data_IF_362172010940
#
_entry.id   IF_362172010940
#
_cell.length_a   1.000
_cell.length_b   1.000
_cell.length_c   1.000
_cell.angle_alpha   90.00
_cell.angle_beta   90.00
_cell.angle_gamma   90.00
#
_symmetry.space_group_name_H-M   'P 1'
#
loop_
_entity.id
_entity.type
_entity.pdbx_description
1 polymer ?
#
# COMPACT_ATOMS: atom_id res chain seq x y z
N UNK A 1 -38.32 -4.07 -32.66
CA UNK A 1 -37.36 -4.89 -31.58
C UNK A 1 -35.97 -4.92 -31.71
N UNK A 2 -35.07 -3.86 -31.23
CA UNK A 2 -34.11 -3.81 -30.87
C UNK A 2 -32.61 -3.63 -29.94
N UNK A 3 -33.47 -3.29 -28.40
CA UNK A 3 -33.29 -3.17 -27.39
C UNK A 3 -32.50 -3.69 -26.60
N UNK A 4 -33.37 -5.49 -26.50
CA UNK A 4 -32.47 -6.43 -25.80
C UNK A 4 -31.22 -7.15 -26.34
N UNK A 5 -31.50 -7.15 -27.64
CA UNK A 5 -29.50 -6.85 -28.07
C UNK A 5 -28.31 -6.63 -27.96
N UNK A 6 -28.60 -5.83 -27.41
CA UNK A 6 -27.47 -4.44 -27.40
C UNK A 6 -27.09 -4.48 -26.09
N UNK A 7 -27.95 -5.06 -24.75
CA UNK A 7 -27.66 -4.68 -23.45
C UNK A 7 -27.02 -6.83 -23.58
N UNK A 8 -27.47 -7.11 -24.05
CA UNK A 8 -26.63 -8.57 -23.83
C UNK A 8 -25.33 -8.43 -24.68
N UNK A 9 -25.03 -7.84 -25.97
CA UNK A 9 -23.74 -7.77 -26.13
C UNK A 9 -22.74 -6.76 -25.36
N UNK A 10 -23.36 -5.49 -24.58
CA UNK A 10 -22.55 -5.41 -23.53
C UNK A 10 -21.91 -6.39 -22.88
N UNK A 11 -22.92 -6.66 -21.89
CA UNK A 11 -22.38 -7.40 -20.80
C UNK A 11 -21.63 -8.41 -20.86
N UNK A 12 -21.80 -9.48 -22.30
CA UNK A 12 -20.49 -10.18 -22.37
C UNK A 12 -19.33 -9.97 -23.08
N UNK A 13 -19.32 -8.20 -23.52
CA UNK A 13 -17.54 -7.33 -23.92
C UNK A 13 -18.03 -7.20 -22.35
N UNK A 14 -18.03 -7.12 -21.60
CA UNK A 14 -17.60 -6.35 -19.85
C UNK A 14 -17.37 -7.41 -19.26
N UNK A 15 -17.80 -8.91 -19.99
CA UNK A 15 -17.24 -10.09 -19.24
C UNK A 15 -16.26 -10.64 -19.50
N UNK A 16 -16.14 -10.73 -20.83
CA UNK A 16 -15.15 -10.67 -22.20
C UNK A 16 -13.49 -9.90 -21.51
N UNK A 17 -14.10 -8.96 -21.22
CA UNK A 17 -13.07 -7.88 -20.62
C UNK A 17 -12.59 -8.35 -19.39
N UNK A 18 -13.21 -8.47 -18.45
CA UNK A 18 -13.07 -9.22 -17.17
C UNK A 18 -12.55 -10.02 -16.55
N UNK A 19 -12.81 -11.37 -18.25
CA UNK A 19 -11.93 -12.63 -18.40
C UNK A 19 -10.68 -12.63 -19.13
N UNK A 20 -10.15 -11.43 -20.40
CA UNK A 20 -9.03 -11.03 -20.70
C UNK A 20 -7.79 -10.48 -20.19
N UNK A 21 -8.26 -10.19 -18.96
CA UNK A 21 -7.27 -8.65 -18.47
C UNK A 21 -6.48 -10.06 -17.49
N UNK A 22 -5.61 -10.17 -17.07
CA UNK A 22 -5.09 -10.89 -16.17
C UNK A 22 -5.06 -10.17 -14.87
N UNK A 23 -5.94 -10.81 -13.88
CA UNK A 23 -7.06 -9.99 -12.74
C UNK A 23 -5.40 -9.51 -11.45
N UNK A 24 -5.14 -8.62 -11.64
CA UNK A 24 -3.92 -7.72 -11.31
C UNK A 24 -4.15 -8.31 -9.97
N UNK A 25 -2.64 -9.12 -9.52
CA UNK A 25 -2.62 -9.56 -8.73
C UNK A 25 -2.80 -9.06 -7.36
N UNK A 26 -3.57 -9.58 -6.19
CA UNK A 26 -4.12 -9.19 -5.32
C UNK A 26 -3.70 -8.16 -4.90
N UNK A 27 -2.16 -8.58 -4.41
CA UNK A 27 -1.07 -7.53 -3.63
C UNK A 27 -1.43 -6.49 -4.64
N UNK A 28 -1.35 -5.99 -5.96
CA UNK A 28 -1.40 -4.49 -6.60
C UNK A 28 -3.07 -3.79 -6.03
N UNK A 29 -4.05 -4.87 -5.77
CA UNK A 29 -5.35 -3.90 -5.69
C UNK A 29 -5.44 -3.68 -4.29
N UNK A 30 -4.92 -4.31 -3.18
CA UNK A 30 -4.27 -3.91 -1.95
C UNK A 30 -3.53 -3.05 -1.71
N UNK A 31 -2.06 -2.75 -2.83
CA UNK A 31 -1.41 -1.62 -2.91
C UNK A 31 -2.25 -0.15 -3.45
N UNK A 32 -2.92 -0.23 -4.38
CA UNK A 32 -3.71 0.42 -4.68
C UNK A 32 -4.58 1.88 -3.60
N UNK A 33 -5.24 0.29 -3.21
CA UNK A 33 -6.00 1.07 -1.86
C UNK A 33 -5.87 1.28 -0.88
N UNK A 34 -4.71 0.78 -0.44
CA UNK A 34 -3.55 1.65 0.82
C UNK A 34 -2.97 2.91 0.11
N UNK A 35 -2.40 3.08 -0.95
CA UNK A 35 -1.87 4.06 -1.39
C UNK A 35 -2.79 5.66 -1.42
N UNK A 36 -4.09 4.84 -1.96
CA UNK A 36 -5.09 5.83 -2.17
C UNK A 36 -5.65 6.28 -0.49
N UNK A 37 -5.46 5.97 0.51
CA UNK A 37 -5.97 6.12 1.45
C UNK A 37 -5.16 7.80 2.14
N UNK A 38 -6.17 8.54 2.94
CA UNK A 38 -5.53 9.67 3.30
C UNK A 38 -4.57 9.59 4.42
N UNK A 39 -3.27 10.20 4.37
CA UNK A 39 -2.31 10.25 5.25
C UNK A 39 -2.91 10.66 6.76
N UNK A 40 -2.39 9.90 8.15
CA UNK A 40 -2.84 11.02 9.15
C UNK A 40 -2.46 12.13 9.61
N UNK A 41 -3.53 13.19 9.64
CA UNK A 41 -3.01 14.74 9.96
C UNK A 41 -2.20 14.65 11.23
N UNK A 42 -0.99 15.07 11.00
CA UNK A 42 0.00 16.15 12.30
C UNK A 42 -0.48 17.21 12.90
N UNK A 43 -0.06 17.05 14.19
CA UNK A 43 -0.25 17.89 15.11
C UNK A 43 0.52 18.16 15.84
N UNK A 44 0.98 19.23 16.25
CA UNK A 44 1.97 19.80 17.04
C UNK A 44 1.71 19.54 18.59
N UNK A 45 2.68 19.85 19.61
CA UNK A 45 2.30 19.94 20.89
C UNK A 45 1.62 21.00 21.49
N UNK A 46 0.87 22.09 20.52
CA UNK A 46 0.13 22.90 20.95
C UNK A 46 -1.62 22.81 19.86
N UNK A 47 -1.46 20.93 19.42
CA UNK A 47 -2.57 20.83 18.53
C UNK A 47 -2.90 21.71 17.02
N UNK A 48 -1.85 21.93 16.68
CA UNK A 48 -1.75 22.97 15.63
C UNK A 48 -1.56 21.72 14.04
N UNK A 49 -2.14 21.81 13.02
CA UNK A 49 -1.85 20.82 12.15
C UNK A 49 -0.56 20.73 11.33
N UNK A 50 0.58 20.47 11.90
CA UNK A 50 1.59 20.09 10.90
C UNK A 50 1.47 19.44 9.44
N UNK A 51 2.44 20.31 8.39
CA UNK A 51 2.52 19.83 7.10
C UNK A 51 3.15 19.05 7.04
N UNK A 52 4.38 19.41 7.84
CA UNK A 52 5.48 18.05 7.75
C UNK A 52 5.25 16.75 8.27
N UNK A 53 4.76 15.95 6.86
CA UNK A 53 5.02 14.26 6.86
C UNK A 53 6.13 13.65 7.32
N UNK A 54 5.86 12.76 8.14
CA UNK A 54 6.91 11.69 8.45
C UNK A 54 7.84 10.88 7.25
N UNK A 55 8.50 11.38 7.02
CA UNK A 55 10.01 10.80 5.79
C UNK A 55 10.72 10.17 6.56
N UNK A 56 10.51 9.04 6.35
CA UNK A 56 11.79 8.18 6.56
C UNK A 56 13.18 8.57 5.78
N UNK A 57 14.42 8.33 6.99
CA UNK A 57 15.61 8.83 6.75
C UNK A 57 16.13 8.47 5.24
N UNK A 58 15.72 7.30 4.63
CA UNK A 58 16.06 6.84 3.44
C UNK A 58 14.96 6.41 2.82
N UNK A 59 15.19 6.89 1.27
CA UNK A 59 14.10 6.90 -0.09
C UNK A 59 13.43 5.45 0.35
N UNK A 60 14.04 4.67 0.80
CA UNK A 60 13.23 3.34 0.09
C UNK A 60 13.27 2.58 1.47
N UNK A 61 12.08 2.03 2.02
CA UNK A 61 11.75 0.95 3.49
C UNK A 61 11.48 -0.49 2.40
N UNK A 62 11.43 -1.02 3.35
CA UNK A 62 11.28 -2.33 3.92
C UNK A 62 9.99 -3.09 4.85
N UNK A 63 8.57 -3.20 4.24
CA UNK A 63 7.72 -3.52 5.18
C UNK A 63 7.36 -5.02 5.18
N UNK A 64 7.44 -5.90 6.82
CA UNK A 64 7.27 -7.64 6.36
C UNK A 64 6.39 -7.56 7.96
N UNK A 65 5.42 -8.43 7.46
CA UNK A 65 4.36 -8.71 8.42
C UNK A 65 5.33 -10.07 9.30
N UNK A 66 5.53 -9.71 10.62
CA UNK A 66 6.24 -10.78 11.70
C UNK A 66 5.01 -11.61 12.51
N UNK A 67 4.86 -12.59 12.48
CA UNK A 67 3.99 -14.11 12.62
C UNK A 67 4.13 -13.95 14.04
N UNK A 68 5.16 -13.83 14.42
CA UNK A 68 5.23 -14.00 16.02
C UNK A 68 4.89 -12.99 17.03
N UNK A 69 5.14 -12.13 16.58
CA UNK A 69 4.34 -10.19 17.25
C UNK A 69 3.06 -10.31 16.99
N UNK A 70 2.80 -10.58 15.59
CA UNK A 70 1.33 -9.99 14.81
C UNK A 70 1.32 -8.59 14.65
N UNK A 71 2.75 -8.55 13.98
CA UNK A 71 2.69 -6.83 13.62
C UNK A 71 3.36 -6.50 12.29
N UNK A 72 3.39 -5.55 12.13
CA UNK A 72 4.34 -5.19 10.65
C UNK A 72 4.90 -4.51 11.22
N UNK A 73 6.47 -4.61 10.63
CA UNK A 73 7.79 -4.04 10.63
C UNK A 73 8.43 -3.27 9.95
N UNK A 74 8.53 -1.80 9.87
CA UNK A 74 8.52 -0.81 8.89
C UNK A 74 10.61 -0.96 8.91
N UNK A 75 11.40 -1.15 7.80
CA UNK A 75 12.64 -1.06 8.40
C UNK A 75 13.47 -0.74 7.50
N UNK A 76 14.74 -0.15 7.52
CA UNK A 76 15.88 -0.01 6.69
C UNK A 76 15.77 -1.48 5.61
N UNK A 77 16.09 -1.01 4.32
CA UNK A 77 16.66 -1.96 3.72
C UNK A 77 17.74 -2.96 3.58
N UNK A 78 19.20 -2.15 3.98
CA UNK A 78 19.94 -2.65 3.71
C UNK A 78 20.59 -3.27 5.67
N UNK A 79 19.47 -2.51 6.53
CA UNK A 79 20.19 -2.77 8.28
C UNK A 79 18.67 -3.50 8.61
N UNK A 80 17.89 -4.01 7.84
CA UNK A 80 17.10 -4.90 8.42
C UNK A 80 16.99 -5.57 9.91
N UNK A 81 16.21 -4.78 10.94
CA UNK A 81 15.93 -4.93 12.22
C UNK A 81 17.12 -4.43 13.09
N UNK A 82 18.02 -3.93 12.88
CA UNK A 82 19.65 -3.19 13.59
C UNK A 82 19.37 -2.01 13.28
N UNK A 83 19.03 -1.62 12.18
CA UNK A 83 18.78 -0.09 12.06
C UNK A 83 17.05 0.03 12.00
N UNK A 84 17.09 1.60 11.80
CA UNK A 84 15.66 2.42 11.77
C UNK A 84 14.97 1.57 11.74
N UNK A 85 13.93 0.89 12.63
CA UNK A 85 12.36 0.16 12.61
C UNK A 85 11.82 0.35 13.51
N UNK A 86 10.31 0.54 13.34
CA UNK A 86 8.87 0.49 13.18
C UNK A 86 8.06 -0.54 13.40
N UNK A 87 7.72 -0.29 14.83
CA UNK A 87 6.33 -1.99 14.40
C UNK A 87 5.10 -0.79 14.48
N UNK A 88 4.16 -2.07 13.55
CA UNK A 88 2.73 -1.29 13.89
C UNK A 88 1.84 -2.39 13.61
N UNK A 89 0.45 -2.03 13.91
CA UNK A 89 -0.71 -3.49 14.18
C UNK A 89 -1.29 -3.94 12.74
N UNK A 90 -1.29 -2.32 12.08
CA UNK A 90 -1.84 -3.19 10.54
C UNK A 90 -1.31 -2.11 9.18
N UNK A 91 -1.04 -2.54 8.10
CA UNK A 91 0.03 -2.26 7.12
C UNK A 91 -0.63 -0.68 6.63
N UNK A 92 -1.98 -0.73 7.15
CA UNK A 92 -2.38 0.69 6.86
C UNK A 92 -2.04 1.83 7.42
N UNK A 93 -2.06 1.18 8.60
CA UNK A 93 -1.30 2.27 9.87
C UNK A 93 0.12 2.37 9.51
N UNK A 94 0.57 1.70 9.46
CA UNK A 94 2.30 1.55 8.00
C UNK A 94 2.22 3.01 7.43
N UNK A 95 1.70 2.81 6.73
CA UNK A 95 2.02 4.08 5.38
C UNK A 95 1.06 4.79 5.17
N UNK A 96 -0.01 5.04 6.45
CA UNK A 96 -0.89 6.24 6.71
C UNK A 96 -0.19 7.04 7.67
N UNK A 97 0.91 7.07 8.40
CA UNK A 97 1.52 7.86 9.08
C UNK A 97 2.76 8.41 8.83
N UNK A 98 3.45 7.76 7.24
CA UNK A 98 4.38 7.81 6.69
C UNK A 98 4.16 8.61 5.49
N UNK A 99 5.34 9.48 4.71
CA UNK A 99 5.02 10.19 3.46
C UNK A 99 5.67 9.05 2.76
N UNK A 100 5.26 7.69 2.36
CA UNK A 100 5.65 6.87 1.46
C UNK A 100 4.88 6.02 0.93
N UNK A 101 4.89 5.33 -0.13
CA UNK A 101 4.27 4.50 -0.87
C UNK A 101 4.60 3.35 -1.13
N UNK A 102 3.42 2.11 -1.28
CA UNK A 102 3.73 0.94 -1.64
C UNK A 102 4.12 0.64 -3.29
N UNK A 103 5.33 0.12 -3.38
CA UNK A 103 5.52 0.28 -4.56
C UNK A 103 6.06 -1.19 -5.83
N UNK A 104 6.17 -2.38 -4.34
CA UNK A 104 6.66 -3.27 -5.28
C UNK A 104 6.25 -4.12 -3.84
N UNK A 105 5.62 -5.78 -4.27
CA UNK A 105 5.32 -6.70 -3.25
C UNK A 105 6.28 -8.04 -3.94
N UNK A 106 7.19 -8.60 -2.87
CA UNK A 106 8.03 -10.06 -3.15
C UNK A 106 6.89 -10.75 -2.59
N UNK A 107 6.32 -11.85 -3.24
CA UNK A 107 5.38 -13.19 -2.80
C UNK A 107 6.45 -14.13 -2.30
N UNK A 108 7.84 -14.01 -2.51
CA UNK A 108 8.61 -14.79 -1.62
C UNK A 108 9.18 -15.05 -0.54
N UNK A 109 9.81 -13.55 -0.30
CA UNK A 109 9.54 -13.86 1.09
C UNK A 109 8.66 -12.39 1.84
N UNK A 110 7.43 -12.67 1.33
CA UNK A 110 6.58 -12.13 1.91
C UNK A 110 6.27 -10.20 2.40
N UNK A 111 7.18 -9.76 1.49
CA UNK A 111 7.66 -8.68 1.72
C UNK A 111 7.22 -7.11 0.82
N UNK A 112 7.09 -5.94 1.70
CA UNK A 112 6.63 -4.64 0.58
C UNK A 112 7.35 -4.39 0.34
N UNK A 113 7.99 -3.53 -0.62
CA UNK A 113 8.74 -2.19 -0.29
C UNK A 113 8.01 -1.03 -0.88
N UNK A 114 8.17 -0.04 0.29
CA UNK A 114 8.01 1.46 -0.09
C UNK A 114 9.00 2.58 -0.12
N UNK A 115 8.12 3.63 -0.64
CA UNK A 115 9.38 4.44 -1.07
C UNK A 115 8.73 5.78 -1.11
N UNK A 116 9.37 7.08 -0.38
CA UNK A 116 9.39 7.98 -0.76
C UNK A 116 9.27 9.00 -1.77
N UNK A 117 7.96 9.93 -1.65
CA UNK A 117 7.67 10.74 -2.93
C UNK A 117 9.23 12.11 -2.73
N UNK A 118 9.84 11.73 -3.82
CA UNK A 118 10.85 12.79 -3.52
C UNK A 118 10.47 14.24 -3.92
#
# INVERSE_FOLDING_TARGET
>A
MGIAAYNRASRVISQRIAAEKPLRPTAFLIMDRINAMPKYPRFDVLGHKVQAKCTPMCDEVVIEFDKNHSVWFMMHPEKMYEGFSRCYKTLEDCIRNWDIFLSDYDETTRRWTARTLG
#
